data_IF_166473592582
#
_entry.id   IF_166473592582
#
_cell.length_a   1.000
_cell.length_b   1.000
_cell.length_c   1.000
_cell.angle_alpha   90.00
_cell.angle_beta   90.00
_cell.angle_gamma   90.00
#
_symmetry.space_group_name_H-M   'P 1'
#
loop_
_entity.id
_entity.type
_entity.pdbx_description
1 polymer ?
#
# COMPACT_ATOMS: atom_id res chain seq x y z
N UNK A 1 6.81 40.33 -25.52
CA UNK A 1 5.50 40.30 -25.22
C UNK A 1 5.42 39.85 -23.66
N UNK A 2 4.72 40.60 -23.32
CA UNK A 2 5.26 40.56 -21.61
C UNK A 2 3.61 39.73 -20.90
N UNK A 3 3.83 38.84 -20.68
CA UNK A 3 2.86 38.01 -19.20
C UNK A 3 2.99 39.10 -18.30
N UNK A 4 1.67 39.45 -17.89
CA UNK A 4 1.71 40.05 -16.39
C UNK A 4 1.52 39.24 -15.59
N UNK A 5 2.44 38.91 -14.61
CA UNK A 5 1.82 37.74 -12.95
C UNK A 5 1.02 38.88 -12.51
N UNK A 6 -0.26 37.52 -12.56
CA UNK A 6 -1.10 37.82 -11.40
C UNK A 6 -1.60 37.14 -10.64
N UNK A 7 -1.63 37.06 -9.27
CA UNK A 7 -1.27 36.56 -7.27
C UNK A 7 -1.29 35.04 -7.67
N UNK A 8 -1.13 34.55 -6.22
CA UNK A 8 -1.26 33.29 -6.66
C UNK A 8 -2.62 32.66 -5.57
N UNK A 9 -3.60 32.95 -6.65
CA UNK A 9 -5.08 32.43 -6.28
C UNK A 9 -5.03 30.88 -6.77
N UNK A 10 -5.21 29.96 -5.77
CA UNK A 10 -5.59 28.25 -6.19
C UNK A 10 -6.53 28.39 -6.67
N UNK A 11 -6.29 27.97 -7.98
CA UNK A 11 -7.14 27.58 -9.11
C UNK A 11 -7.30 25.79 -8.69
N UNK A 12 -8.82 25.91 -8.47
CA UNK A 12 -9.20 24.38 -8.27
C UNK A 12 -8.79 23.83 -9.60
N UNK A 13 -7.42 22.27 -9.00
CA UNK A 13 -7.21 21.87 -10.41
C UNK A 13 -8.82 20.44 -9.90
N UNK A 14 -8.99 19.72 -10.94
CA UNK A 14 -9.98 18.74 -10.97
C UNK A 14 -9.74 18.04 -12.40
N UNK A 15 -9.82 16.44 -11.60
CA UNK A 15 -9.54 15.50 -12.93
C UNK A 15 -11.14 15.23 -12.97
N UNK A 16 -11.14 14.24 -14.45
CA UNK A 16 -12.32 14.81 -14.84
C UNK A 16 -12.15 13.60 -16.17
N UNK A 17 -13.17 12.30 -16.61
CA UNK A 17 -13.24 11.93 -17.98
C UNK A 17 -13.27 12.58 -19.17
N UNK A 18 -12.69 12.66 -20.49
CA UNK A 18 -12.73 13.19 -21.55
C UNK A 18 -12.75 12.12 -22.55
N UNK A 19 -13.43 12.21 -23.40
CA UNK A 19 -13.64 11.29 -24.62
C UNK A 19 -12.51 11.60 -26.02
N UNK A 20 -11.86 10.99 -26.57
CA UNK A 20 -11.64 10.99 -27.77
C UNK A 20 -12.17 11.05 -28.97
N UNK A 21 -11.96 11.89 -30.32
CA UNK A 21 -12.76 11.42 -31.51
C UNK A 21 -13.20 10.36 -32.08
N UNK A 22 -12.05 9.28 -31.62
CA UNK A 22 -12.40 7.88 -31.81
C UNK A 22 -13.37 7.01 -30.73
N UNK A 23 -13.83 8.09 -29.83
CA UNK A 23 -15.14 7.33 -28.58
C UNK A 23 -13.92 6.77 -27.29
N UNK A 24 -12.49 6.86 -27.66
CA UNK A 24 -11.83 6.68 -26.49
C UNK A 24 -11.65 7.08 -25.04
N UNK A 25 -11.60 6.99 -23.77
CA UNK A 25 -11.75 7.67 -22.84
C UNK A 25 -10.63 7.99 -22.33
N UNK A 26 -10.76 8.99 -21.89
CA UNK A 26 -9.35 9.59 -21.17
C UNK A 26 -9.79 10.24 -19.81
N UNK A 27 -8.35 9.56 -18.63
CA UNK A 27 -8.24 10.88 -17.68
C UNK A 27 -7.30 12.27 -17.74
N UNK A 28 -8.19 12.89 -17.58
CA UNK A 28 -7.44 14.24 -17.62
C UNK A 28 -7.68 14.97 -16.65
N UNK A 29 -6.22 15.95 -16.47
CA UNK A 29 -6.22 16.99 -15.06
C UNK A 29 -6.39 18.19 -15.51
N UNK A 30 -7.79 18.94 -15.64
CA UNK A 30 -7.71 20.37 -15.84
C UNK A 30 -7.29 21.37 -15.18
N UNK A 31 -6.53 22.45 -15.80
CA UNK A 31 -6.42 23.35 -14.45
C UNK A 31 -7.06 25.00 -16.15
N UNK A 32 -7.57 25.73 -15.09
CA UNK A 32 -8.15 26.76 -15.64
C UNK A 32 -7.68 28.04 -15.23
N UNK A 33 -7.34 29.39 -15.74
CA UNK A 33 -6.85 30.44 -15.35
C UNK A 33 -8.19 31.32 -16.17
N UNK A 34 -8.28 32.67 -15.62
CA UNK A 34 -8.48 33.74 -16.51
C UNK A 34 -7.16 34.67 -16.46
N UNK A 35 -7.21 35.37 -17.97
CA UNK A 35 -5.73 35.79 -18.16
C UNK A 35 -6.65 36.97 -19.67
N UNK A 36 -5.34 37.67 -19.22
CA UNK A 36 -5.97 39.27 -20.80
C UNK A 36 -5.19 38.50 -21.78
N UNK A 37 -5.76 38.32 -22.76
CA UNK A 37 -5.66 37.78 -24.12
C UNK A 37 -5.60 38.99 -25.14
N UNK A 38 -4.82 39.86 -25.72
CA UNK A 38 -5.28 40.63 -26.70
C UNK A 38 -5.77 41.55 -26.23
N UNK A 39 -5.93 42.47 -24.86
CA UNK A 39 -6.53 43.22 -24.48
C UNK A 39 -8.25 42.55 -24.07
N UNK A 40 -8.89 41.38 -24.49
CA UNK A 40 -9.89 40.82 -23.98
C UNK A 40 -9.58 39.98 -22.86
N UNK A 41 -10.62 39.76 -22.09
CA UNK A 41 -10.89 38.73 -21.06
C UNK A 41 -10.68 37.21 -21.47
N UNK A 42 -9.92 36.62 -21.45
CA UNK A 42 -10.19 35.12 -21.65
C UNK A 42 -10.18 34.19 -20.56
N UNK A 43 -10.50 32.75 -20.97
CA UNK A 43 -10.30 31.65 -19.97
C UNK A 43 -9.33 30.62 -20.57
N UNK A 44 -8.18 30.67 -19.74
CA UNK A 44 -6.99 29.51 -20.59
C UNK A 44 -7.28 28.38 -19.69
N UNK A 45 -7.34 27.54 -20.25
CA UNK A 45 -7.39 25.80 -20.16
C UNK A 45 -6.76 25.10 -20.41
N UNK A 46 -5.92 24.46 -19.82
CA UNK A 46 -4.86 23.11 -20.12
C UNK A 46 -5.69 22.02 -19.41
N UNK A 47 -5.37 21.45 -20.41
CA UNK A 47 -6.02 19.71 -19.81
C UNK A 47 -4.70 19.11 -20.59
N UNK A 48 -4.04 18.00 -19.20
CA UNK A 48 -2.89 17.23 -19.51
C UNK A 48 -4.09 15.83 -19.41
N UNK A 49 -3.16 15.23 -20.44
CA UNK A 49 -3.56 13.49 -20.17
C UNK A 49 -2.80 12.60 -18.72
N UNK A 50 -3.52 12.16 -18.24
CA UNK A 50 -3.26 11.50 -17.03
C UNK A 50 -3.63 9.99 -17.20
N UNK A 51 -3.93 9.58 -18.09
CA UNK A 51 -4.43 8.39 -18.30
C UNK A 51 -3.57 7.51 -17.73
N UNK A 52 -2.58 7.03 -18.19
CA UNK A 52 -1.19 5.92 -17.66
C UNK A 52 -0.90 5.95 -16.24
N UNK A 53 -1.18 7.45 -15.54
CA UNK A 53 -0.86 7.83 -14.10
C UNK A 53 -1.37 6.79 -13.69
N UNK A 54 -2.59 7.13 -14.13
CA UNK A 54 -3.99 6.54 -12.92
C UNK A 54 -4.19 4.86 -13.23
N UNK A 55 -4.14 4.47 -14.99
CA UNK A 55 -3.79 3.36 -14.36
C UNK A 55 -2.38 2.72 -13.69
N UNK A 56 -1.32 3.22 -13.89
CA UNK A 56 -0.09 2.77 -12.57
C UNK A 56 -0.74 2.53 -11.19
N UNK A 57 -1.01 4.06 -11.18
CA UNK A 57 -1.63 4.30 -9.76
C UNK A 57 -2.70 2.99 -8.99
N UNK A 58 -3.44 3.03 -9.80
CA UNK A 58 -4.57 1.92 -9.60
C UNK A 58 -4.02 0.50 -10.14
N UNK A 59 -3.17 -0.12 -10.86
CA UNK A 59 -2.22 -1.41 -11.07
C UNK A 59 -1.63 -1.62 -8.97
N UNK A 60 -0.77 -0.41 -8.60
CA UNK A 60 -0.05 -0.71 -7.52
C UNK A 60 -1.09 -0.49 -6.61
N UNK A 61 -2.17 -0.10 -6.67
CA UNK A 61 -3.04 -0.24 -5.15
C UNK A 61 -3.68 -1.59 -5.12
N UNK A 62 -3.94 -1.93 -6.43
CA UNK A 62 -4.55 -3.60 -6.32
C UNK A 62 -3.43 -4.70 -6.16
N UNK A 63 -1.95 -4.40 -6.87
CA UNK A 63 -0.88 -5.24 -6.17
C UNK A 63 -0.97 -4.95 -4.41
N UNK A 64 -0.62 -4.17 -3.94
CA UNK A 64 -0.43 -3.98 -2.40
C UNK A 64 -1.70 -5.04 -2.03
N UNK A 65 -3.35 -4.53 -2.27
CA UNK A 65 -4.41 -5.06 -1.60
C UNK A 65 -4.01 -6.53 -1.79
N UNK A 66 -3.47 -7.58 -2.93
CA UNK A 66 -3.11 -8.55 -2.94
C UNK A 66 -1.88 -9.49 -2.39
N UNK A 67 -0.71 -8.70 -2.14
CA UNK A 67 0.10 -8.83 -0.92
C UNK A 67 -0.36 -8.91 0.29
N UNK A 68 -0.90 -8.10 0.78
CA UNK A 68 -1.51 -8.00 2.17
C UNK A 68 -2.18 -9.43 2.35
N UNK A 69 -3.36 -9.56 1.26
CA UNK A 69 -3.88 -10.89 1.46
C UNK A 69 -3.17 -11.75 1.31
N UNK A 70 -2.08 -12.28 0.90
CA UNK A 70 -0.99 -13.19 0.95
C UNK A 70 -0.44 -13.16 2.27
N UNK A 71 -0.30 -12.00 2.89
CA UNK A 71 1.03 -11.97 4.01
C UNK A 71 -0.53 -12.33 5.25
N UNK A 72 -1.29 -11.77 5.44
CA UNK A 72 -2.38 -12.28 5.69
C UNK A 72 -2.61 -13.71 6.19
N UNK A 73 -3.01 -14.66 4.71
CA UNK A 73 -3.67 -15.57 4.99
C UNK A 73 -2.34 -16.51 4.98
N UNK A 74 -1.08 -16.23 5.04
CA UNK A 74 0.13 -17.33 5.22
C UNK A 74 0.44 -17.16 6.20
N UNK A 75 0.28 -16.30 7.14
CA UNK A 75 0.48 -15.75 8.60
C UNK A 75 -0.48 -16.36 9.84
N UNK A 76 -1.96 -16.66 9.34
CA UNK A 76 -2.71 -17.15 10.18
C UNK A 76 -2.78 -18.50 10.13
N UNK A 77 -2.44 -19.00 8.79
CA UNK A 77 -1.89 -20.68 8.16
C UNK A 77 -0.68 -21.31 9.16
N UNK A 78 0.46 -20.26 9.61
CA UNK A 78 1.42 -20.70 10.36
C UNK A 78 1.22 -20.29 11.70
N UNK A 79 0.34 -19.12 12.49
CA UNK A 79 0.50 -19.07 13.38
C UNK A 79 -0.55 -20.47 14.49
N UNK A 80 -1.39 -20.74 14.29
CA UNK A 80 -2.01 -22.36 14.62
C UNK A 80 -1.00 -23.39 14.82
N UNK A 81 -0.48 -23.72 13.39
CA UNK A 81 0.64 -24.82 14.25
C UNK A 81 1.54 -24.28 15.14
N UNK A 82 2.10 -23.08 15.05
CA UNK A 82 2.87 -22.46 16.23
C UNK A 82 2.44 -22.51 17.74
N UNK A 83 0.94 -21.83 17.87
CA UNK A 83 0.81 -22.21 19.26
C UNK A 83 0.55 -23.40 19.42
N UNK A 84 0.03 -24.15 18.64
CA UNK A 84 0.05 -25.95 19.07
C UNK A 84 1.39 -26.52 19.73
N UNK A 85 2.51 -26.05 18.90
CA UNK A 85 3.92 -26.41 19.58
C UNK A 85 4.79 -26.09 20.79
N UNK A 86 3.70 -24.72 20.72
CA UNK A 86 4.44 -23.96 22.47
C UNK A 86 3.67 -24.47 23.25
N UNK A 87 1.89 -24.85 23.14
CA UNK A 87 1.47 -25.57 24.13
C UNK A 87 1.90 -27.11 24.08
N UNK A 88 2.33 -27.72 23.44
CA UNK A 88 2.80 -29.36 23.45
C UNK A 88 4.34 -28.72 24.17
N UNK A 89 5.25 -27.80 24.11
CA UNK A 89 6.41 -27.62 24.61
C UNK A 89 6.10 -27.45 25.78
N UNK A 90 4.77 -26.66 26.28
CA UNK A 90 4.73 -26.74 27.60
C UNK A 90 4.33 -28.02 28.31
N UNK A 91 3.48 -28.93 27.84
CA UNK A 91 2.86 -29.70 28.61
C UNK A 91 3.93 -30.98 28.68
N UNK A 92 4.93 -30.99 27.77
CA UNK A 92 6.18 -31.73 27.30
C UNK A 92 7.43 -31.96 28.91
N UNK A 93 7.34 -30.14 29.12
CA UNK A 93 7.96 -29.46 29.95
C UNK A 93 7.82 -30.13 31.68
N UNK A 94 6.08 -30.64 32.05
CA UNK A 94 5.69 -30.88 32.93
C UNK A 94 6.08 -33.02 33.30
N UNK A 95 6.64 -33.76 32.63
CA UNK A 95 6.37 -34.93 32.23
C UNK A 95 7.52 -35.67 32.88
N UNK A 96 8.45 -34.99 33.82
CA UNK A 96 9.79 -35.56 34.14
C UNK A 96 10.79 -35.89 33.37
N UNK A 97 11.23 -34.75 32.73
CA UNK A 97 12.43 -34.80 31.59
C UNK A 97 14.01 -34.72 32.44
N UNK A 98 14.99 -35.64 31.84
CA UNK A 98 15.98 -35.59 31.85
C UNK A 98 16.29 -34.33 31.65
N UNK A 99 17.83 -33.66 32.00
CA UNK A 99 18.42 -32.37 31.61
C UNK A 99 18.32 -32.17 30.34
N UNK A 100 19.31 -32.80 29.66
CA UNK A 100 19.43 -32.98 27.91
C UNK A 100 17.97 -32.71 27.24
N UNK A 101 16.78 -33.71 27.77
CA UNK A 101 15.76 -33.26 26.95
C UNK A 101 14.82 -32.10 27.31
N UNK A 102 15.18 -31.55 28.63
CA UNK A 102 14.85 -29.97 29.03
C UNK A 102 15.41 -28.57 27.81
N UNK A 103 16.92 -29.37 27.80
CA UNK A 103 17.95 -28.22 26.99
C UNK A 103 17.17 -28.23 25.57
N UNK A 104 17.21 -29.31 25.02
CA UNK A 104 16.28 -29.73 23.54
C UNK A 104 15.03 -29.22 23.40
N UNK A 105 14.30 -29.02 24.41
CA UNK A 105 13.00 -28.90 24.32
C UNK A 105 12.98 -26.78 24.77
N UNK A 106 14.25 -26.40 25.55
CA UNK A 106 14.78 -24.68 25.51
C UNK A 106 14.75 -24.51 24.08
N UNK A 107 15.49 -25.15 23.41
CA UNK A 107 15.76 -24.72 22.11
C UNK A 107 14.79 -25.04 20.96
N UNK A 108 14.10 -25.74 21.09
CA UNK A 108 12.56 -25.93 20.02
C UNK A 108 12.19 -24.67 20.39
N UNK A 109 11.70 -24.13 22.42
CA UNK A 109 10.88 -23.21 22.11
C UNK A 109 11.61 -22.06 21.57
N UNK A 110 12.50 -21.94 21.72
CA UNK A 110 13.17 -20.54 21.07
C UNK A 110 12.63 -20.36 19.58
N UNK A 111 13.49 -21.42 18.89
CA UNK A 111 13.02 -21.84 17.70
C UNK A 111 11.66 -21.45 16.75
N UNK A 112 10.82 -21.80 17.73
CA UNK A 112 9.24 -21.51 17.88
C UNK A 112 8.60 -20.19 18.05
N UNK A 113 9.61 -19.43 18.68
CA UNK A 113 9.19 -17.88 18.90
C UNK A 113 10.01 -17.08 18.05
N UNK A 114 11.30 -17.25 17.29
CA UNK A 114 11.82 -16.50 16.31
C UNK A 114 11.04 -16.65 14.83
N UNK A 115 10.15 -17.91 14.75
CA UNK A 115 9.65 -18.25 13.92
C UNK A 115 8.44 -17.23 13.77
N UNK A 116 7.59 -17.31 15.34
CA UNK A 116 6.58 -15.86 15.47
C UNK A 116 6.61 -14.76 15.09
N UNK A 117 8.14 -14.68 15.81
CA UNK A 117 8.34 -13.15 15.58
C UNK A 117 8.38 -12.83 13.86
N UNK A 118 9.37 -13.67 13.16
CA UNK A 118 9.68 -13.67 11.68
C UNK A 118 7.97 -13.41 10.96
N UNK A 119 6.97 -14.27 11.43
CA UNK A 119 6.46 -14.19 10.52
C UNK A 119 5.13 -12.87 10.90
N UNK A 120 5.07 -12.68 12.72
CA UNK A 120 4.81 -11.22 13.20
C UNK A 120 5.61 -9.92 12.01
N UNK A 121 6.60 -9.96 11.96
CA UNK A 121 7.76 -8.37 10.80
C UNK A 121 7.05 -8.60 9.27
N UNK A 122 6.25 -9.95 8.96
CA UNK A 122 6.32 -10.11 7.25
C UNK A 122 4.76 -9.37 7.46
N UNK A 123 4.01 -9.59 7.97
CA UNK A 123 2.19 -8.94 8.50
C UNK A 123 2.74 -7.26 8.42
N UNK A 124 3.06 -7.02 9.62
CA UNK A 124 3.25 -5.70 10.08
C UNK A 124 4.40 -4.81 8.50
N UNK A 125 4.99 -5.27 8.09
CA UNK A 125 6.09 -4.83 6.69
C UNK A 125 4.90 -4.20 5.87
N UNK A 126 3.79 -5.38 5.33
CA UNK A 126 3.25 -5.01 4.48
C UNK A 126 2.30 -3.88 5.07
N UNK A 127 2.02 -3.77 6.28
CA UNK A 127 0.66 -2.93 6.88
C UNK A 127 1.73 -1.27 6.60
N UNK A 128 2.91 -1.04 6.41
CA UNK A 128 3.77 0.17 6.49
C UNK A 128 3.26 0.72 4.92
N UNK A 129 3.29 0.05 4.02
CA UNK A 129 3.30 1.02 2.78
C UNK A 129 2.00 1.08 2.26
N UNK A 130 0.89 1.70 3.24
CA UNK A 130 -0.54 2.31 2.68
C UNK A 130 -0.10 3.90 3.19
N UNK A 131 -0.40 4.86 2.43
CA UNK A 131 -0.65 6.08 2.71
C UNK A 131 -2.05 5.77 2.45
N UNK A 132 -2.76 6.72 3.96
CA UNK A 132 -4.48 7.39 4.07
C UNK A 132 -4.72 7.86 2.43
#
# INVERSE_FOLDING_TARGET
MRVARVSPEFTPVYTTMHVCKDGTPLHVEVRRRDILFNGKKARLIITTDITEQVNYTHAIKLQNKKLHQIAYEHSHVVRVPLANIIGLTMLIKQTGLTAEQAELLDYMGLSVQQLDEAVGRIVQHVETVLPE
#
